data_IF_752578656102
#
_entry.id   IF_752578656102
#
_cell.length_a   1.000
_cell.length_b   1.000
_cell.length_c   1.000
_cell.angle_alpha   90.00
_cell.angle_beta   90.00
_cell.angle_gamma   90.00
#
_symmetry.space_group_name_H-M   'P 1'
#
loop_
_entity.id
_entity.type
_entity.pdbx_description
1 polymer ?
#
# COMPACT_ATOMS: atom_id res chain seq x y z
N UNK A 1 36.83 48.00 -51.86
CA UNK A 1 36.19 47.68 -52.63
C UNK A 1 35.10 46.33 -52.03
N UNK A 2 34.31 47.45 -52.17
CA UNK A 2 32.68 46.61 -53.19
C UNK A 2 32.85 44.57 -53.15
N UNK A 3 32.01 44.34 -51.88
CA UNK A 3 30.48 43.98 -52.97
C UNK A 3 29.56 43.44 -51.23
N UNK A 4 27.93 44.09 -51.35
CA UNK A 4 27.11 44.18 -50.87
C UNK A 4 26.58 42.37 -51.56
N UNK A 5 26.06 41.51 -50.91
CA UNK A 5 24.64 41.01 -51.09
C UNK A 5 23.76 40.59 -50.26
N UNK A 6 22.99 41.77 -50.15
CA UNK A 6 21.44 41.38 -49.70
C UNK A 6 20.35 40.31 -49.84
N UNK A 7 20.02 39.43 -49.08
CA UNK A 7 19.05 38.26 -49.83
C UNK A 7 17.65 37.98 -48.16
N UNK A 8 17.33 38.82 -48.46
CA UNK A 8 15.57 39.08 -48.17
C UNK A 8 14.77 37.55 -47.30
N UNK A 9 14.62 38.30 -46.40
CA UNK A 9 13.33 37.45 -45.25
C UNK A 9 12.16 37.15 -46.17
N UNK A 10 12.41 35.85 -45.16
CA UNK A 10 10.80 34.78 -45.33
C UNK A 10 10.74 34.52 -43.83
N UNK A 11 9.90 35.23 -43.34
CA UNK A 11 9.04 34.80 -41.77
C UNK A 11 8.06 33.97 -42.42
N UNK A 12 8.33 32.61 -41.83
CA UNK A 12 7.71 32.12 -41.66
C UNK A 12 6.81 31.52 -40.73
N UNK A 13 5.91 32.37 -40.29
CA UNK A 13 4.99 31.98 -39.32
C UNK A 13 4.42 30.64 -39.28
N UNK A 14 5.02 29.77 -38.38
CA UNK A 14 4.29 28.31 -37.56
C UNK A 14 3.53 28.92 -36.35
N UNK A 15 2.33 28.53 -36.87
CA UNK A 15 1.39 28.91 -35.67
C UNK A 15 1.10 27.09 -35.49
N UNK A 16 2.07 26.78 -33.95
CA UNK A 16 1.98 25.48 -33.25
C UNK A 16 0.43 25.90 -32.59
N UNK A 17 -0.17 25.25 -33.20
CA UNK A 17 -1.68 25.05 -32.16
C UNK A 17 -1.44 23.76 -31.17
N UNK A 18 -1.72 24.55 -30.16
CA UNK A 18 -1.59 23.73 -28.35
C UNK A 18 -2.88 23.15 -28.87
N UNK A 19 -3.09 22.04 -29.47
CA UNK A 19 -3.79 20.87 -28.81
C UNK A 19 -3.56 20.29 -27.52
N UNK A 20 -4.73 20.65 -26.87
CA UNK A 20 -4.80 20.53 -25.61
C UNK A 20 -5.27 18.99 -25.47
N UNK A 21 -5.03 17.92 -25.55
CA UNK A 21 -5.11 16.47 -25.81
C UNK A 21 -5.72 16.28 -24.33
N UNK A 22 -7.04 16.40 -24.24
CA UNK A 22 -7.64 16.15 -23.17
C UNK A 22 -7.59 14.15 -22.76
N UNK A 23 -6.57 14.13 -21.87
CA UNK A 23 -6.43 13.23 -21.52
C UNK A 23 -7.68 12.53 -20.84
N UNK A 24 -8.00 11.18 -21.88
CA UNK A 24 -9.06 10.82 -21.55
C UNK A 24 -9.07 9.58 -20.61
N UNK A 25 -9.57 10.18 -19.18
CA UNK A 25 -9.60 8.92 -18.58
C UNK A 25 -10.51 8.65 -18.81
N UNK A 26 -9.53 6.83 -19.01
CA UNK A 26 -10.21 5.69 -18.89
C UNK A 26 -10.78 5.23 -17.87
N UNK A 27 -12.71 4.86 -18.05
CA UNK A 27 -13.01 4.68 -16.33
C UNK A 27 -11.99 3.41 -15.73
N UNK A 28 -11.67 3.32 -14.93
CA UNK A 28 -11.02 2.44 -14.19
C UNK A 28 -11.93 1.75 -13.82
N UNK A 29 -12.26 0.44 -14.74
CA UNK A 29 -13.22 -0.40 -14.30
C UNK A 29 -12.74 -1.44 -12.86
N UNK A 30 -13.80 -0.42 -11.90
CA UNK A 30 -13.81 -1.04 -10.70
C UNK A 30 -14.39 -2.83 -10.63
N UNK A 31 -12.87 -3.54 -10.67
CA UNK A 31 -13.07 -4.99 -10.89
C UNK A 31 -13.39 -5.44 -9.41
N UNK A 32 -15.16 -6.23 -9.93
CA UNK A 32 -15.82 -6.55 -8.71
C UNK A 32 -14.89 -7.43 -7.89
N UNK A 33 -14.50 -7.38 -6.62
CA UNK A 33 -14.07 -8.02 -5.82
C UNK A 33 -14.89 -9.43 -5.64
N UNK A 34 -14.42 -10.64 -5.90
CA UNK A 34 -14.88 -11.91 -5.96
C UNK A 34 -14.99 -11.85 -4.56
N UNK A 35 -16.62 -12.48 -4.26
CA UNK A 35 -17.19 -12.44 -2.79
C UNK A 35 -16.19 -13.76 -2.51
N UNK A 36 -16.04 -13.74 -1.49
CA UNK A 36 -15.20 -14.66 -0.74
C UNK A 36 -16.65 -15.34 0.18
N UNK A 37 -16.01 -16.57 0.57
CA UNK A 37 -16.80 -17.85 0.82
C UNK A 37 -17.37 -16.96 2.29
N UNK A 38 -18.60 -17.52 2.29
CA UNK A 38 -19.42 -17.15 3.61
C UNK A 38 -19.12 -17.31 4.87
N UNK A 39 -18.37 -16.39 5.88
CA UNK A 39 -18.28 -16.74 7.11
C UNK A 39 -19.39 -17.56 8.21
N UNK A 40 -18.98 -18.86 8.24
CA UNK A 40 -19.92 -19.55 9.29
C UNK A 40 -19.97 -18.76 10.74
N UNK A 41 -20.83 -18.18 11.36
CA UNK A 41 -20.84 -17.47 12.46
C UNK A 41 -21.48 -18.55 13.27
N UNK A 42 -21.21 -18.32 14.96
CA UNK A 42 -21.89 -18.82 15.72
C UNK A 42 -23.11 -17.75 15.92
N UNK A 43 -24.28 -18.79 16.60
CA UNK A 43 -25.45 -17.87 17.06
C UNK A 43 -24.90 -17.16 18.23
N UNK A 44 -24.13 -17.56 19.11
CA UNK A 44 -23.83 -16.36 20.30
C UNK A 44 -22.83 -14.90 19.94
N UNK A 45 -22.74 -15.05 18.40
CA UNK A 45 -21.48 -13.88 18.56
C UNK A 45 -22.09 -13.05 17.44
N UNK A 46 -22.28 -11.50 18.23
CA UNK A 46 -22.99 -10.28 17.72
C UNK A 46 -22.21 -9.48 16.58
N UNK A 47 -21.06 -9.94 16.35
CA UNK A 47 -19.82 -9.21 15.57
C UNK A 47 -20.43 -9.58 14.25
N UNK A 48 -19.91 -8.13 13.56
CA UNK A 48 -20.11 -8.17 12.30
C UNK A 48 -18.93 -8.83 11.70
N UNK A 49 -18.98 -9.44 10.80
CA UNK A 49 -18.09 -9.98 9.34
C UNK A 49 -18.11 -9.78 7.76
N UNK A 50 -17.11 -9.09 7.13
CA UNK A 50 -17.16 -8.95 5.83
C UNK A 50 -15.51 -9.45 5.45
N UNK A 51 -15.77 -10.30 4.63
CA UNK A 51 -14.82 -11.20 3.46
C UNK A 51 -15.02 -10.95 2.20
N UNK A 52 -13.56 -10.05 1.63
CA UNK A 52 -13.36 -10.04 0.43
C UNK A 52 -11.82 -10.00 -0.08
N UNK A 53 -11.93 -10.50 -1.44
CA UNK A 53 -10.53 -10.28 -2.25
C UNK A 53 -10.03 -8.68 -3.37
N UNK A 54 -9.33 -8.39 -2.43
CA UNK A 54 -8.60 -7.01 -3.75
C UNK A 54 -8.13 -7.65 -4.89
N UNK A 55 -8.26 -7.22 -6.11
CA UNK A 55 -7.26 -7.09 -7.22
C UNK A 55 -6.38 -7.88 -7.15
N UNK A 56 -5.32 -7.27 -6.76
CA UNK A 56 -4.19 -7.83 -6.36
C UNK A 56 -4.11 -9.03 -5.64
N UNK A 57 -5.41 -10.06 -5.45
CA UNK A 57 -5.32 -10.96 -4.89
C UNK A 57 -5.52 -10.96 -3.38
N UNK A 58 -4.73 -10.07 -2.60
CA UNK A 58 -5.25 -9.64 -1.15
C UNK A 58 -6.45 -10.35 -0.65
N UNK A 59 -6.45 -11.47 0.67
CA UNK A 59 -7.47 -11.58 0.92
C UNK A 59 -7.91 -10.55 2.26
N UNK A 60 -9.37 -10.19 2.44
CA UNK A 60 -9.39 -9.39 3.30
C UNK A 60 -10.31 -9.89 4.64
N UNK A 61 -10.18 -9.92 5.65
CA UNK A 61 -11.35 -10.37 6.65
C UNK A 61 -11.37 -8.96 7.47
N UNK A 62 -12.69 -8.18 7.85
CA UNK A 62 -13.10 -7.02 8.52
C UNK A 62 -13.83 -7.64 9.45
N UNK A 63 -13.91 -7.35 11.04
CA UNK A 63 -14.33 -7.50 11.76
C UNK A 63 -14.97 -6.49 12.90
N UNK A 64 -16.45 -6.35 12.97
CA UNK A 64 -16.56 -5.17 13.39
C UNK A 64 -17.64 -5.54 15.14
N UNK A 65 -16.96 -5.32 16.10
CA UNK A 65 -17.59 -5.33 17.32
C UNK A 65 -17.79 -3.99 17.99
N UNK A 66 -19.14 -3.90 18.02
CA UNK A 66 -18.98 -2.30 19.05
C UNK A 66 -18.74 -2.40 20.51
N UNK A 67 -18.54 -3.92 21.49
CA UNK A 67 -18.24 -3.99 22.25
C UNK A 67 -16.84 -3.42 22.86
N UNK A 68 -16.04 -3.56 21.32
CA UNK A 68 -14.05 -3.97 21.73
C UNK A 68 -13.97 -2.52 21.64
N UNK A 69 -12.72 -2.61 23.40
CA UNK A 69 -11.87 -1.34 23.67
C UNK A 69 -11.06 -0.75 23.00
N UNK A 70 -10.37 -2.17 22.29
CA UNK A 70 -9.00 -1.98 20.98
C UNK A 70 -9.48 -2.34 19.86
N UNK A 71 -8.93 -1.79 18.46
CA UNK A 71 -8.86 -2.42 17.34
C UNK A 71 -7.45 -3.08 17.43
N UNK A 72 -7.23 -4.11 16.30
CA UNK A 72 -6.71 -4.93 15.73
C UNK A 72 -5.96 -4.64 14.58
N UNK A 73 -5.13 -5.36 13.52
CA UNK A 73 -4.72 -5.57 12.59
C UNK A 73 -3.87 -6.19 12.00
N UNK A 74 -4.27 -7.44 11.47
CA UNK A 74 -2.85 -8.39 11.28
C UNK A 74 -2.79 -8.58 9.40
N UNK A 75 -1.00 -8.54 8.62
CA UNK A 75 -0.79 -8.61 7.51
C UNK A 75 -0.22 -9.70 7.42
N UNK A 76 -0.53 -10.88 6.82
CA UNK A 76 0.44 -11.96 6.79
C UNK A 76 0.91 -11.89 5.09
N UNK A 77 2.31 -12.11 5.23
CA UNK A 77 2.79 -12.23 3.07
C UNK A 77 3.45 -13.81 3.39
N UNK A 78 2.77 -14.34 2.43
CA UNK A 78 3.16 -15.56 1.96
C UNK A 78 4.87 -15.69 1.40
N UNK A 79 5.63 -14.87 2.36
CA UNK A 79 6.90 -14.86 1.95
C UNK A 79 7.71 -14.80 3.43
N UNK A 80 8.86 -15.55 2.87
CA UNK A 80 9.46 -15.78 4.45
C UNK A 80 11.48 -16.65 3.78
N UNK A 81 11.87 -16.88 4.88
CA UNK A 81 13.13 -17.24 4.71
C UNK A 81 13.86 -17.64 3.62
N UNK A 82 12.83 -18.86 3.03
CA UNK A 82 12.94 -19.88 1.93
C UNK A 82 12.86 -19.15 0.60
N UNK A 83 12.34 -18.10 0.61
CA UNK A 83 12.30 -17.13 -0.68
C UNK A 83 13.10 -16.36 -0.78
N UNK A 84 14.17 -16.13 0.20
CA UNK A 84 15.43 -15.41 -0.37
C UNK A 84 16.38 -15.56 -1.10
N UNK A 85 17.07 -14.83 -1.67
CA UNK A 85 18.04 -15.03 -2.77
C UNK A 85 19.15 -15.86 -1.85
N UNK A 86 19.71 -16.57 -2.67
CA UNK A 86 21.23 -17.25 -2.19
C UNK A 86 22.03 -16.57 -1.77
N UNK A 87 22.40 -15.36 -2.35
CA UNK A 87 23.04 -14.00 -2.37
C UNK A 87 22.60 -13.42 -1.06
N UNK A 88 21.31 -13.62 -0.89
CA UNK A 88 20.61 -12.05 0.36
C UNK A 88 20.16 -12.62 0.76
N UNK A 89 20.65 -13.52 2.15
CA UNK A 89 19.55 -14.63 2.86
C UNK A 89 19.31 -13.67 3.85
N UNK A 90 18.11 -13.63 4.37
CA UNK A 90 17.80 -12.57 5.57
C UNK A 90 17.16 -11.52 5.10
N UNK A 91 16.81 -11.45 3.29
CA UNK A 91 16.36 -10.05 3.55
C UNK A 91 14.40 -9.97 3.53
N UNK A 92 14.32 -10.95 4.21
CA UNK A 92 12.82 -10.89 3.91
C UNK A 92 12.91 -10.47 5.70
N UNK A 93 13.84 -10.99 6.33
CA UNK A 93 13.59 -10.22 7.16
C UNK A 93 14.08 -9.30 8.23
N UNK A 94 15.43 -9.08 7.23
CA UNK A 94 15.56 -7.91 7.36
C UNK A 94 14.39 -6.44 7.08
N UNK A 95 13.44 -6.88 5.85
CA UNK A 95 12.42 -6.09 5.67
C UNK A 95 11.52 -5.52 6.77
N UNK A 96 10.85 -7.09 7.21
CA UNK A 96 10.45 -7.16 8.62
C UNK A 96 10.57 -5.74 9.45
N UNK A 97 12.11 -5.46 9.61
CA UNK A 97 12.44 -4.67 10.75
C UNK A 97 12.60 -3.72 10.21
N UNK A 98 12.43 -2.96 9.10
CA UNK A 98 12.66 -1.89 7.63
C UNK A 98 11.11 -0.98 8.51
N UNK A 99 10.45 -2.26 8.15
CA UNK A 99 9.17 -1.31 8.14
C UNK A 99 8.74 -0.64 9.32
N UNK A 100 9.17 -0.77 10.63
CA UNK A 100 8.76 -0.25 11.77
C UNK A 100 9.71 1.44 11.71
N UNK A 101 10.40 1.24 10.81
CA UNK A 101 11.69 2.35 11.11
C UNK A 101 10.96 3.71 10.16
N UNK A 102 9.57 3.47 9.36
CA UNK A 102 9.30 4.57 8.88
C UNK A 102 9.04 4.46 7.55
N UNK A 103 8.36 5.48 6.54
CA UNK A 103 8.35 5.32 4.99
C UNK A 103 8.70 6.57 4.98
N UNK A 104 8.75 6.78 3.60
CA UNK A 104 8.67 8.41 2.80
C UNK A 104 7.63 9.02 3.21
N UNK A 105 6.55 8.94 3.47
CA UNK A 105 5.20 9.63 3.98
C UNK A 105 5.04 9.44 5.80
N UNK A 106 5.68 8.90 6.44
CA UNK A 106 6.00 9.05 7.76
C UNK A 106 7.69 8.83 8.07
N UNK A 107 8.37 9.77 7.73
CA UNK A 107 9.89 9.43 7.41
C UNK A 107 10.22 9.27 9.24
N UNK A 108 9.74 9.97 10.10
CA UNK A 108 10.08 9.84 11.51
C UNK A 108 10.45 8.58 12.09
N UNK A 109 11.75 7.50 12.02
CA UNK A 109 12.06 6.50 12.16
C UNK A 109 11.26 6.19 13.99
N UNK A 110 10.93 6.55 14.85
CA UNK A 110 10.61 6.52 16.01
C UNK A 110 8.68 6.61 15.86
N UNK A 111 8.63 7.14 14.86
CA UNK A 111 6.53 7.96 14.64
C UNK A 111 5.73 6.82 15.52
N UNK A 112 6.26 5.58 14.14
CA UNK A 112 5.48 4.65 14.66
C UNK A 112 5.32 4.37 16.45
N UNK A 113 6.43 3.71 16.55
CA UNK A 113 6.52 2.74 18.13
C UNK A 113 5.71 4.54 19.11
N UNK A 114 5.86 5.25 18.93
CA UNK A 114 5.78 6.51 19.75
C UNK A 114 4.00 6.60 19.64
N UNK A 115 3.50 6.53 18.68
CA UNK A 115 2.35 6.56 17.86
C UNK A 115 1.68 5.63 19.04
N UNK A 116 2.15 4.16 18.65
CA UNK A 116 1.59 3.26 19.84
C UNK A 116 1.58 3.38 21.01
N UNK A 117 2.33 3.70 21.65
CA UNK A 117 2.70 3.95 22.93
C UNK A 117 2.34 4.91 23.79
N UNK A 118 1.93 5.92 23.14
CA UNK A 118 0.67 7.07 23.46
C UNK A 118 -0.49 6.52 23.34
N UNK A 119 -1.20 5.33 22.35
CA UNK A 119 -2.10 5.63 21.94
C UNK A 119 -2.41 4.08 23.12
N UNK A 120 -1.56 3.62 24.14
CA UNK A 120 -1.96 2.29 24.88
C UNK A 120 -1.44 1.01 23.84
N UNK A 121 -0.78 1.05 22.76
CA UNK A 121 -1.05 -0.01 21.83
C UNK A 121 0.19 -0.96 22.01
N UNK A 122 -0.02 -1.75 20.85
CA UNK A 122 1.11 -3.10 20.97
C UNK A 122 1.64 -3.51 19.47
N UNK A 123 2.85 -3.71 19.01
CA UNK A 123 2.71 -4.72 18.06
C UNK A 123 3.70 -4.99 17.84
N UNK A 124 4.10 -6.14 16.94
CA UNK A 124 5.47 -7.09 16.67
C UNK A 124 5.24 -7.17 15.12
N UNK A 125 6.26 -8.01 14.33
CA UNK A 125 6.10 -9.16 13.77
C UNK A 125 6.79 -10.16 13.68
N UNK A 126 6.44 -11.09 13.15
CA UNK A 126 7.71 -12.33 12.58
C UNK A 126 8.01 -12.86 11.23
N UNK A 127 9.44 -13.14 10.77
CA UNK A 127 9.38 -13.93 9.73
C UNK A 127 9.88 -15.52 10.05
N UNK A 128 9.19 -16.21 9.47
CA UNK A 128 9.60 -17.96 9.37
C UNK A 128 9.88 -18.41 8.04
N UNK A 129 9.87 -19.53 7.83
CA UNK A 129 10.07 -20.22 6.87
C UNK A 129 9.84 -19.45 5.25
N UNK A 130 8.30 -19.81 5.49
CA UNK A 130 7.57 -19.69 4.28
C UNK A 130 6.45 -17.89 4.15
N UNK A 131 6.87 -17.41 5.86
CA UNK A 131 5.64 -16.34 6.07
C UNK A 131 6.79 -15.34 6.33
N UNK A 132 6.18 -14.15 6.48
CA UNK A 132 6.02 -12.93 7.23
C UNK A 132 5.08 -12.21 7.65
N UNK A 133 4.74 -12.26 8.72
CA UNK A 133 3.35 -11.66 9.13
C UNK A 133 3.25 -10.51 10.62
N UNK A 134 2.75 -9.33 9.95
CA UNK A 134 2.93 -8.05 10.83
C UNK A 134 1.86 -7.95 11.55
N UNK A 135 1.47 -7.44 12.84
CA UNK A 135 0.30 -7.41 13.88
C UNK A 135 0.71 -5.62 14.89
N UNK A 136 -0.58 -5.60 14.96
CA UNK A 136 -0.70 -4.54 15.90
C UNK A 136 -1.90 -4.21 16.35
N UNK A 137 -2.12 -3.93 17.92
CA UNK A 137 -3.37 -2.97 18.17
C UNK A 137 -2.83 -2.28 19.22
N UNK A 138 -4.43 -1.29 19.55
CA UNK A 138 -4.54 -0.41 19.42
C UNK A 138 -5.61 0.11 20.14
N UNK A 139 -5.90 0.97 21.68
CA UNK A 139 -7.11 1.57 22.11
C UNK A 139 -7.64 2.37 20.98
N UNK A 140 -9.14 1.98 21.32
CA UNK A 140 -10.19 3.08 20.38
C UNK A 140 -10.36 4.34 21.41
N UNK A 141 -10.36 5.76 20.72
CA UNK A 141 -10.60 6.70 21.02
C UNK A 141 -11.68 6.67 21.57
#
# INVERSE_FOLDING_TARGET
MKKLFAMSAITLAMLAGCSAEKAQQTPTQTESAVPAPAVIISANDDRQYDTFTLPNKVEVMLVSDPAAEKSAAALSVSVGLLHDPMSQQGMAHYLEHMLFLGTERFPDTKGYTDFMTANGGQHNAYTWLDITNYMFKVNNE
#
